data_IF_709120138974
#
_entry.id   IF_709120138974
#
_cell.length_a   1.000
_cell.length_b   1.000
_cell.length_c   1.000
_cell.angle_alpha   90.00
_cell.angle_beta   90.00
_cell.angle_gamma   90.00
#
_symmetry.space_group_name_H-M   'P 1'
#
loop_
_entity.id
_entity.type
_entity.pdbx_description
1 polymer ?
#
# COMPACT_ATOMS: atom_id res chain seq x y z
N UNK A 1 -23.59 -33.50 17.67
CA UNK A 1 -22.52 -32.15 17.17
C UNK A 1 -22.49 -32.33 15.83
N UNK A 2 -22.33 -30.95 15.35
CA UNK A 2 -21.91 -30.89 13.64
C UNK A 2 -20.66 -30.87 14.19
N UNK A 3 -19.81 -30.50 13.03
CA UNK A 3 -18.69 -30.35 12.97
C UNK A 3 -18.35 -28.61 13.33
N UNK A 4 -19.26 -27.66 13.43
CA UNK A 4 -19.01 -26.35 13.89
C UNK A 4 -18.62 -26.65 15.27
N UNK A 5 -19.83 -27.11 15.71
CA UNK A 5 -19.93 -27.46 17.26
C UNK A 5 -18.68 -28.25 17.88
N UNK A 6 -18.34 -29.06 17.22
CA UNK A 6 -16.92 -29.51 17.63
C UNK A 6 -15.69 -28.74 17.66
N UNK A 7 -15.64 -28.15 15.97
CA UNK A 7 -14.35 -27.11 15.88
C UNK A 7 -14.78 -26.01 17.10
N UNK A 8 -15.17 -25.56 17.27
CA UNK A 8 -15.47 -24.67 18.57
C UNK A 8 -15.39 -24.82 19.71
N UNK A 9 -15.62 -26.31 20.35
CA UNK A 9 -15.56 -26.93 21.29
C UNK A 9 -13.66 -26.95 21.50
N UNK A 10 -12.82 -27.56 20.75
CA UNK A 10 -11.44 -27.52 20.22
C UNK A 10 -10.77 -26.48 20.39
N UNK A 11 -11.51 -25.38 20.02
CA UNK A 11 -10.79 -23.85 19.98
C UNK A 11 -11.21 -23.11 21.08
N UNK A 12 -11.94 -23.62 21.84
CA UNK A 12 -12.17 -22.75 22.95
C UNK A 12 -11.66 -23.61 23.64
N UNK A 13 -11.30 -25.21 23.95
CA UNK A 13 -10.04 -26.01 25.05
C UNK A 13 -9.59 -27.04 24.34
N UNK A 14 -8.94 -26.53 23.81
CA UNK A 14 -7.82 -27.77 23.29
C UNK A 14 -6.91 -29.04 23.83
N UNK A 15 -7.00 -28.87 25.58
CA UNK A 15 -7.42 -30.12 26.63
C UNK A 15 -8.64 -30.93 26.80
N UNK A 16 -9.67 -30.51 26.62
CA UNK A 16 -10.81 -31.07 26.57
C UNK A 16 -10.84 -32.84 25.98
N UNK A 17 -10.47 -32.33 24.78
CA UNK A 17 -10.23 -33.93 24.15
C UNK A 17 -10.29 -35.07 24.78
N UNK A 18 -9.45 -34.86 26.09
CA UNK A 18 -9.65 -36.57 26.80
C UNK A 18 -11.23 -37.23 26.94
N UNK A 19 -12.28 -36.36 26.70
CA UNK A 19 -13.60 -36.82 26.47
C UNK A 19 -14.01 -36.11 25.27
N UNK A 20 -13.86 -35.61 24.03
CA UNK A 20 -13.89 -35.10 23.37
C UNK A 20 -13.01 -36.22 22.45
N UNK A 21 -14.00 -37.53 21.76
CA UNK A 21 -13.44 -38.40 20.76
C UNK A 21 -12.05 -38.36 19.80
N UNK A 22 -11.24 -39.02 20.31
CA UNK A 22 -9.78 -38.84 19.35
C UNK A 22 -9.78 -39.12 17.96
N UNK A 23 -11.05 -39.97 17.62
CA UNK A 23 -11.53 -39.99 16.03
C UNK A 23 -11.25 -39.03 14.99
N UNK A 24 -12.18 -37.46 15.48
CA UNK A 24 -11.86 -36.47 14.72
C UNK A 24 -10.29 -35.85 14.37
N UNK A 25 -9.21 -36.38 15.42
CA UNK A 25 -7.95 -35.86 15.47
C UNK A 25 -7.14 -36.50 14.55
N UNK A 26 -7.87 -37.81 13.72
CA UNK A 26 -7.26 -38.82 12.97
C UNK A 26 -8.01 -38.46 11.73
N UNK A 27 -9.20 -37.97 11.59
CA UNK A 27 -10.28 -37.69 10.58
C UNK A 27 -9.72 -36.82 9.67
N UNK A 28 -9.65 -36.93 8.32
CA UNK A 28 -9.15 -36.06 7.37
C UNK A 28 -9.43 -35.24 6.76
N UNK A 29 -11.48 -35.38 7.06
CA UNK A 29 -11.73 -34.50 5.78
C UNK A 29 -12.11 -33.27 7.22
N UNK A 30 -12.23 -33.71 8.66
CA UNK A 30 -12.62 -33.01 9.52
C UNK A 30 -11.19 -31.88 9.63
N UNK A 31 -9.57 -32.98 9.67
CA UNK A 31 -9.08 -31.67 9.91
C UNK A 31 -8.52 -31.02 8.81
N UNK A 32 -9.01 -31.04 7.46
CA UNK A 32 -9.01 -29.97 6.73
C UNK A 32 -10.32 -29.27 6.80
N UNK A 33 -11.21 -29.29 7.36
CA UNK A 33 -12.50 -28.21 7.50
C UNK A 33 -11.44 -27.64 8.44
N UNK A 34 -11.30 -27.62 9.77
CA UNK A 34 -10.27 -27.43 11.14
C UNK A 34 -9.16 -26.29 10.54
N UNK A 35 -8.39 -26.85 10.06
CA UNK A 35 -7.34 -26.11 9.36
C UNK A 35 -7.51 -24.87 8.63
N UNK A 36 -8.84 -25.30 7.34
CA UNK A 36 -8.71 -24.24 6.55
C UNK A 36 -9.19 -23.05 7.67
N UNK A 37 -10.32 -23.36 8.82
CA UNK A 37 -10.32 -22.10 9.90
C UNK A 37 -9.60 -21.81 10.91
N UNK A 38 -8.92 -22.54 11.60
CA UNK A 38 -7.90 -22.12 12.04
C UNK A 38 -6.52 -23.16 12.29
N UNK A 39 -5.35 -22.45 11.35
CA UNK A 39 -4.12 -23.36 10.91
C UNK A 39 -3.67 -24.28 12.04
N UNK A 40 -3.61 -23.48 13.72
CA UNK A 40 -2.74 -24.27 14.81
C UNK A 40 -2.89 -25.45 15.04
N UNK A 41 -4.60 -25.62 14.67
CA UNK A 41 -5.26 -26.73 14.91
C UNK A 41 -4.48 -28.19 15.01
N UNK A 42 -3.87 -28.05 13.72
CA UNK A 42 -2.85 -28.86 13.73
C UNK A 42 -1.78 -29.40 14.40
N UNK A 43 -1.63 -28.68 15.65
CA UNK A 43 -0.76 -29.69 16.56
C UNK A 43 -1.79 -30.55 16.88
N UNK A 44 -2.79 -30.44 17.06
CA UNK A 44 -3.37 -31.66 18.30
C UNK A 44 -3.76 -33.26 16.85
N UNK A 45 -3.37 -32.89 15.63
CA UNK A 45 -3.81 -33.96 14.76
C UNK A 45 -3.37 -35.38 14.72
N UNK A 46 -3.24 -36.45 14.77
CA UNK A 46 -3.34 -37.90 15.04
C UNK A 46 -1.85 -37.69 13.99
N UNK A 47 -0.72 -38.94 14.45
CA UNK A 47 0.65 -38.66 13.84
C UNK A 47 0.24 -39.09 12.56
N UNK A 48 0.12 -40.14 12.07
CA UNK A 48 -0.46 -40.49 10.70
C UNK A 48 -0.50 -39.18 9.95
N UNK A 49 -1.61 -38.51 10.36
CA UNK A 49 -1.71 -36.81 9.48
C UNK A 49 -0.73 -36.30 9.39
N UNK A 50 -0.11 -36.50 10.23
CA UNK A 50 1.78 -35.25 10.52
C UNK A 50 2.43 -36.28 9.83
N UNK A 51 2.63 -37.18 8.99
CA UNK A 51 3.41 -37.71 8.10
C UNK A 51 2.76 -38.13 6.45
N UNK A 52 1.61 -37.89 6.68
CA UNK A 52 1.18 -38.30 4.89
C UNK A 52 1.05 -36.83 4.43
N UNK A 53 1.79 -37.31 3.73
CA UNK A 53 2.62 -36.35 2.69
C UNK A 53 1.48 -35.75 1.65
N UNK A 54 0.73 -36.27 1.30
CA UNK A 54 -0.53 -35.94 0.43
C UNK A 54 -1.56 -35.14 0.65
N UNK A 55 -2.10 -35.49 2.04
CA UNK A 55 -3.29 -34.55 2.91
C UNK A 55 -2.16 -33.56 3.19
N UNK A 56 -1.17 -33.54 3.78
CA UNK A 56 -0.25 -32.55 4.16
C UNK A 56 -0.47 -31.41 3.28
N UNK A 57 0.35 -31.66 1.97
CA UNK A 57 0.24 -30.69 0.63
C UNK A 57 -1.06 -29.98 0.52
N UNK A 58 -2.57 -30.83 0.91
CA UNK A 58 -3.51 -30.32 0.43
C UNK A 58 -3.59 -29.12 1.55
N UNK A 59 -3.55 -29.39 3.11
CA UNK A 59 -3.96 -28.63 4.08
C UNK A 59 -2.68 -27.05 4.21
N UNK A 60 -1.60 -27.53 2.89
CA UNK A 60 -0.54 -26.78 2.74
C UNK A 60 -1.13 -25.58 1.91
N UNK A 61 -2.30 -25.92 1.22
CA UNK A 61 -2.70 -24.28 0.05
C UNK A 61 -3.47 -23.89 1.63
N UNK A 62 -4.07 -23.95 1.99
CA UNK A 62 -5.05 -23.16 2.94
C UNK A 62 -4.31 -22.79 3.89
N UNK A 63 -3.42 -22.89 4.52
CA UNK A 63 -2.37 -22.51 5.93
C UNK A 63 -1.00 -22.89 5.81
N UNK A 64 -0.54 -21.80 6.05
CA UNK A 64 1.40 -22.19 6.08
C UNK A 64 1.76 -22.97 7.57
N UNK A 65 0.83 -22.48 8.54
CA UNK A 65 1.44 -22.54 10.42
C UNK A 65 0.99 -24.02 9.84
N UNK A 66 0.35 -25.03 9.60
CA UNK A 66 0.13 -26.39 9.58
C UNK A 66 1.44 -27.11 9.46
N UNK A 67 3.17 -26.47 9.11
CA UNK A 67 3.83 -26.92 8.47
C UNK A 67 5.04 -26.91 10.06
N UNK A 68 4.50 -25.78 10.71
CA UNK A 68 5.19 -25.94 12.36
C UNK A 68 4.80 -27.27 12.82
N UNK A 69 3.88 -28.30 12.58
CA UNK A 69 3.33 -29.42 13.07
C UNK A 69 4.12 -30.68 13.07
N UNK A 70 3.96 -30.46 11.83
CA UNK A 70 4.83 -32.10 10.90
C UNK A 70 6.00 -32.66 11.19
N UNK A 71 6.07 -33.52 10.78
CA UNK A 71 7.03 -34.26 11.60
C UNK A 71 8.40 -33.84 11.13
N UNK A 72 9.89 -34.43 12.19
CA UNK A 72 10.67 -33.86 11.62
C UNK A 72 11.59 -34.64 10.74
N UNK A 73 10.98 -35.69 10.68
CA UNK A 73 11.65 -35.80 8.92
C UNK A 73 10.96 -35.63 7.45
N UNK A 74 9.97 -35.32 7.68
CA UNK A 74 9.68 -34.11 6.39
C UNK A 74 10.13 -33.08 6.30
N UNK A 75 10.18 -32.49 7.56
CA UNK A 75 11.30 -30.94 7.37
C UNK A 75 12.34 -30.97 7.47
N UNK A 76 13.29 -32.36 6.74
CA UNK A 76 14.41 -32.85 6.83
C UNK A 76 14.27 -32.77 4.63
N UNK A 77 12.81 -33.22 4.69
CA UNK A 77 13.21 -33.59 3.22
C UNK A 77 13.30 -32.66 2.09
N UNK A 78 14.55 -32.68 1.20
CA UNK A 78 14.21 -31.23 0.84
C UNK A 78 13.38 -31.04 -0.40
N UNK A 79 13.12 -32.31 -0.98
CA UNK A 79 12.09 -32.23 -1.96
C UNK A 79 10.40 -32.55 -1.31
N UNK A 80 10.24 -32.74 -0.44
CA UNK A 80 8.66 -32.27 0.19
C UNK A 80 8.94 -30.70 1.03
N UNK A 81 10.00 -30.28 1.13
CA UNK A 81 9.85 -28.77 1.37
C UNK A 81 9.35 -28.28 0.05
N UNK A 82 10.33 -28.54 -1.12
CA UNK A 82 10.31 -27.99 -2.07
C UNK A 82 8.60 -28.24 -3.19
N UNK A 83 8.01 -28.98 -3.05
CA UNK A 83 6.55 -29.15 -2.91
C UNK A 83 5.69 -28.25 -2.33
N UNK A 84 6.07 -28.10 -0.87
CA UNK A 84 5.29 -27.28 -0.18
C UNK A 84 5.39 -26.03 -0.05
N UNK A 85 6.48 -25.23 -0.52
CA UNK A 85 6.65 -24.04 -0.66
C UNK A 85 6.05 -23.63 -2.48
N UNK A 86 5.97 -24.78 -3.51
CA UNK A 86 5.56 -24.29 -4.64
C UNK A 86 3.97 -24.10 -4.52
N UNK A 87 3.93 -25.17 -3.44
CA UNK A 87 2.35 -25.13 -2.82
C UNK A 87 1.66 -23.43 -2.34
N UNK A 88 2.60 -23.18 -1.51
CA UNK A 88 2.43 -21.70 -0.49
C UNK A 88 3.69 -21.51 -0.30
N UNK A 89 4.26 -20.33 -0.84
CA UNK A 89 5.37 -19.65 -0.32
C UNK A 89 5.61 -19.07 0.81
N UNK A 90 4.66 -18.60 1.62
CA UNK A 90 5.14 -18.64 3.35
C UNK A 90 4.64 -19.42 4.32
N UNK A 91 5.00 -20.94 3.53
CA UNK A 91 5.47 -21.83 4.35
C UNK A 91 7.21 -21.70 4.67
N UNK A 92 7.87 -21.03 4.00
CA UNK A 92 9.27 -20.62 4.13
C UNK A 92 9.45 -20.37 5.59
N UNK A 93 8.67 -19.46 6.23
CA UNK A 93 8.60 -18.79 7.76
C UNK A 93 9.02 -20.22 8.54
N UNK A 94 8.04 -21.17 8.29
CA UNK A 94 8.06 -22.13 9.18
C UNK A 94 9.16 -23.73 9.42
N UNK A 95 9.95 -23.23 7.74
CA UNK A 95 10.92 -24.36 7.45
C UNK A 95 12.23 -24.09 8.29
N UNK A 96 12.80 -25.13 8.61
CA UNK A 96 14.24 -24.85 9.10
C UNK A 96 15.42 -24.00 8.64
N UNK A 97 16.19 -23.94 9.41
CA UNK A 97 17.28 -22.79 9.10
C UNK A 97 17.91 -23.17 7.81
N UNK A 98 18.45 -24.37 7.76
CA UNK A 98 18.73 -25.07 6.72
C UNK A 98 18.20 -24.95 5.20
N UNK A 99 17.11 -25.10 5.27
CA UNK A 99 15.98 -24.68 4.29
C UNK A 99 15.67 -22.68 3.85
N UNK A 100 16.11 -22.56 4.93
CA UNK A 100 15.71 -20.78 4.43
C UNK A 100 16.99 -20.46 4.21
N UNK A 101 18.26 -21.48 4.00
CA UNK A 101 19.66 -21.06 3.41
C UNK A 101 19.98 -22.06 1.93
N UNK A 102 18.97 -22.84 1.18
CA UNK A 102 18.84 -23.11 0.20
C UNK A 102 18.16 -22.46 -0.74
N UNK A 103 18.93 -21.71 -1.78
CA UNK A 103 19.12 -21.23 -3.28
C UNK A 103 17.58 -21.80 -3.60
N UNK A 104 17.86 -22.75 -3.71
CA UNK A 104 16.06 -23.26 -4.60
C UNK A 104 14.98 -23.37 -4.17
N UNK A 105 15.07 -23.86 -3.11
CA UNK A 105 13.97 -23.55 -1.92
C UNK A 105 13.53 -22.48 -1.75
N UNK A 106 14.15 -21.35 -1.67
CA UNK A 106 13.77 -19.86 -1.60
C UNK A 106 13.85 -19.54 -2.92
N UNK A 107 14.14 -19.89 -3.83
CA UNK A 107 13.85 -18.73 -5.51
C UNK A 107 11.92 -19.28 -5.59
N UNK A 108 11.93 -20.94 -4.90
CA UNK A 108 10.11 -21.51 -5.36
C UNK A 108 9.24 -20.78 -4.75
N UNK A 109 9.78 -20.53 -3.26
CA UNK A 109 8.84 -20.12 -2.57
C UNK A 109 8.59 -18.33 -2.81
N UNK A 110 9.79 -17.04 -3.55
CA UNK A 110 9.01 -16.26 -3.51
C UNK A 110 8.96 -15.87 -5.03
N UNK A 111 8.57 -16.98 -5.70
CA UNK A 111 8.18 -17.36 -7.37
C UNK A 111 6.96 -17.37 -7.02
N UNK A 112 6.53 -18.27 -6.01
CA UNK A 112 4.78 -18.61 -5.46
C UNK A 112 3.82 -17.57 -4.89
N UNK A 113 4.85 -16.75 -3.43
CA UNK A 113 4.42 -15.83 -2.98
C UNK A 113 5.71 -14.77 -2.84
N UNK A 114 5.34 -13.57 -3.41
CA UNK A 114 6.79 -12.57 -2.83
C UNK A 114 7.03 -11.97 -2.20
N UNK A 115 6.10 -12.21 -0.72
CA UNK A 115 5.98 -12.12 0.64
C UNK A 115 6.99 -12.75 1.34
N UNK A 116 7.34 -14.19 0.86
CA UNK A 116 8.19 -15.08 1.00
C UNK A 116 9.41 -14.93 1.51
N UNK A 117 9.72 -13.54 0.46
CA UNK A 117 11.09 -12.76 1.03
C UNK A 117 11.44 -12.02 2.29
N UNK A 118 10.47 -11.93 3.13
CA UNK A 118 10.81 -11.61 4.01
C UNK A 118 11.17 -12.84 5.19
N UNK A 119 11.19 -13.96 5.04
CA UNK A 119 12.05 -15.11 5.74
C UNK A 119 12.64 -15.95 5.35
N UNK A 120 13.65 -15.00 4.29
CA UNK A 120 14.59 -15.99 3.51
C UNK A 120 15.59 -15.05 4.54
N UNK A 121 17.20 -16.16 4.49
CA UNK A 121 18.22 -15.55 5.00
C UNK A 121 18.66 -14.48 4.48
N UNK A 122 18.91 -13.61 4.83
CA UNK A 122 19.80 -12.44 4.35
C UNK A 122 21.15 -12.28 3.93
N UNK A 123 21.49 -13.63 3.66
CA UNK A 123 22.03 -13.39 2.32
C UNK A 123 21.62 -13.42 0.70
N UNK A 124 20.55 -13.54 0.95
CA UNK A 124 19.23 -14.08 -0.23
C UNK A 124 18.95 -12.23 -0.91
N UNK A 125 19.06 -11.54 0.22
CA UNK A 125 18.14 -10.37 0.36
C UNK A 125 19.11 -8.90 -1.22
N UNK A 126 20.39 -9.86 -1.58
CA UNK A 126 21.63 -9.36 -2.27
C UNK A 126 21.68 -10.15 -3.35
N UNK A 127 20.95 -10.98 -3.87
CA UNK A 127 20.50 -11.98 -4.96
C UNK A 127 19.43 -11.43 -5.94
N UNK A 128 19.98 -10.79 -6.99
CA UNK A 128 19.01 -10.05 -8.05
C UNK A 128 18.14 -10.56 -8.48
N UNK A 129 18.52 -12.21 -8.84
CA UNK A 129 17.07 -12.68 -9.27
C UNK A 129 16.28 -13.38 -8.11
N UNK A 130 16.56 -13.41 -6.91
CA UNK A 130 15.31 -13.95 -6.14
C UNK A 130 14.62 -12.82 -5.94
N UNK A 131 15.64 -11.32 -6.27
CA UNK A 131 14.66 -9.93 -5.25
C UNK A 131 13.83 -9.66 -6.44
N UNK A 132 14.11 -10.00 -7.84
CA UNK A 132 13.71 -9.26 -8.96
C UNK A 132 12.04 -10.13 -9.16
N UNK A 133 12.44 -11.59 -8.68
CA UNK A 133 11.10 -12.56 -9.06
C UNK A 133 9.54 -12.35 -7.78
N UNK A 134 10.56 -11.91 -6.58
CA UNK A 134 10.18 -11.55 -5.49
C UNK A 134 8.89 -10.28 -5.63
N UNK A 135 9.85 -9.33 -5.84
CA UNK A 135 8.73 -8.26 -6.29
C UNK A 135 7.68 -8.90 -7.74
N UNK A 136 8.18 -9.10 -8.71
CA UNK A 136 6.68 -9.38 -9.82
C UNK A 136 5.99 -10.53 -9.30
N UNK A 137 6.14 -11.26 -8.03
CA UNK A 137 5.11 -11.95 -7.43
C UNK A 137 4.32 -11.40 -5.70
N UNK A 138 5.06 -10.27 -5.89
CA UNK A 138 4.43 -9.70 -4.26
C UNK A 138 2.70 -9.36 -4.87
N UNK A 139 1.90 -9.62 -4.10
CA UNK A 139 0.56 -9.80 -4.09
C UNK A 139 0.24 -8.32 -3.05
N UNK A 140 0.39 -7.26 -4.53
CA UNK A 140 0.15 -6.14 -3.78
C UNK A 140 -1.62 -5.84 -3.10
N UNK A 141 -1.64 -6.55 -2.13
CA UNK A 141 -3.26 -6.05 -1.41
C UNK A 141 -2.91 -4.81 -0.38
N UNK A 142 -3.16 -3.90 -0.16
CA UNK A 142 -3.35 -2.54 0.69
C UNK A 142 -3.72 -3.17 1.72
N UNK A 143 -5.20 -4.14 2.13
CA UNK A 143 -5.34 -5.18 3.27
C UNK A 143 -4.86 -5.84 3.93
N UNK A 144 -3.30 -6.80 3.32
CA UNK A 144 -2.63 -7.40 4.46
C UNK A 144 -1.69 -6.89 5.10
N UNK A 145 -1.48 -5.48 5.00
CA UNK A 145 -0.25 -4.45 5.48
C UNK A 145 -0.96 -3.89 6.97
N UNK A 146 -1.87 -4.02 6.74
CA UNK A 146 -3.11 -3.40 8.26
C UNK A 146 -3.33 -4.45 9.69
N UNK A 147 -2.86 -5.93 9.25
CA UNK A 147 -3.10 -6.37 10.56
C UNK A 147 -1.63 -7.36 10.89
N UNK A 148 -0.56 -6.92 10.82
CA UNK A 148 0.47 -7.36 11.23
C UNK A 148 0.33 -6.49 12.51
N UNK A 149 -0.57 -6.91 13.68
CA UNK A 149 -0.39 -6.38 14.46
C UNK A 149 0.12 -7.25 15.88
N UNK A 150 0.85 -7.25 16.36
CA UNK A 150 1.51 -7.97 17.46
C UNK A 150 3.12 -8.47 17.56
N UNK A 151 3.71 -8.24 19.24
CA UNK A 151 4.42 -6.94 19.54
C UNK A 151 5.70 -7.42 19.99
N UNK A 152 6.86 -6.84 19.98
CA UNK A 152 7.91 -6.32 20.84
C UNK A 152 9.01 -5.30 20.41
N UNK A 153 8.81 -4.16 21.04
CA UNK A 153 10.28 -2.84 20.63
C UNK A 153 10.08 -2.70 19.56
N UNK A 154 9.54 -1.30 19.72
CA UNK A 154 10.15 0.47 19.41
C UNK A 154 9.56 0.68 17.96
N UNK A 155 8.37 1.05 17.99
CA UNK A 155 7.60 1.98 17.22
C UNK A 155 8.64 3.16 17.06
N UNK A 156 8.54 3.34 15.70
CA UNK A 156 8.21 4.44 14.82
C UNK A 156 7.66 4.18 12.91
N UNK A 157 7.20 4.33 12.02
CA UNK A 157 6.99 4.75 10.90
C UNK A 157 6.70 3.91 10.30
N UNK A 158 5.46 3.29 10.35
CA UNK A 158 4.43 2.44 9.53
C UNK A 158 3.90 2.93 8.44
N UNK A 159 4.61 3.01 6.91
CA UNK A 159 4.27 3.28 5.63
C UNK A 159 4.91 2.21 4.83
N UNK A 160 4.06 2.04 3.62
CA UNK A 160 4.17 0.94 2.51
C UNK A 160 5.57 0.17 2.28
N UNK A 161 5.40 -0.93 1.38
CA UNK A 161 6.21 -1.55 0.91
C UNK A 161 7.79 -2.30 1.42
N UNK A 162 7.61 -3.11 2.20
CA UNK A 162 8.39 -4.14 2.29
C UNK A 162 9.28 -4.27 1.42
N UNK A 163 9.03 -4.99 0.49
CA UNK A 163 10.00 -5.54 -0.94
C UNK A 163 11.22 -4.98 -0.60
N UNK A 164 11.04 -3.13 -0.93
CA UNK A 164 12.68 -2.48 -1.92
C UNK A 164 13.32 -2.16 -0.65
N UNK A 165 12.74 -1.61 0.41
CA UNK A 165 13.33 -1.59 1.63
C UNK A 165 14.01 -2.39 2.40
N UNK A 166 13.70 -3.55 2.48
CA UNK A 166 14.99 -4.68 2.98
C UNK A 166 15.80 -5.21 1.55
N UNK A 167 15.76 -4.45 0.70
CA UNK A 167 16.83 -4.91 -0.41
C UNK A 167 17.77 -4.25 0.22
N UNK A 168 18.98 -4.16 -0.49
CA UNK A 168 20.68 -3.61 -0.23
C UNK A 168 20.36 -2.56 -1.00
N UNK A 169 21.36 -1.67 -0.67
CA UNK A 169 21.36 -0.14 -2.02
C UNK A 169 21.77 -0.21 -3.30
N UNK A 170 22.22 -1.55 -3.73
CA UNK A 170 23.25 -2.02 -4.67
C UNK A 170 21.52 -2.28 -6.05
N UNK A 171 21.01 -2.74 -5.24
CA UNK A 171 19.78 -3.41 -5.56
C UNK A 171 18.42 -2.29 -5.82
N UNK A 172 18.73 -1.14 -4.71
CA UNK A 172 17.75 -0.02 -4.93
C UNK A 172 18.24 0.85 -5.72
N UNK A 173 19.56 0.56 -6.45
CA UNK A 173 20.08 1.50 -7.41
C UNK A 173 19.77 0.14 -9.11
N UNK A 174 19.17 -1.00 -8.85
CA UNK A 174 18.98 -1.66 -9.95
C UNK A 174 17.64 -1.15 -10.51
N UNK A 175 18.04 -0.21 -11.84
CA UNK A 175 16.46 -0.24 -12.42
C UNK A 175 15.73 -1.10 -12.96
N UNK A 176 16.10 -1.98 -13.52
CA UNK A 176 15.20 -3.35 -13.65
C UNK A 176 14.18 -3.60 -12.46
N UNK A 177 14.73 -3.87 -11.26
CA UNK A 177 14.03 -4.00 -10.11
C UNK A 177 13.34 -2.78 -9.83
N UNK A 178 13.54 -1.67 -9.82
CA UNK A 178 12.80 -0.44 -9.14
C UNK A 178 11.40 -0.23 -9.98
N UNK A 179 12.01 -0.52 -11.15
CA UNK A 179 10.97 -0.53 -12.06
C UNK A 179 9.44 -1.04 -12.28
N UNK A 180 10.03 -2.63 -11.99
CA UNK A 180 8.83 -3.66 -11.56
C UNK A 180 8.29 -3.07 -10.46
N UNK A 181 8.88 -3.01 -9.67
CA UNK A 181 8.30 -2.21 -8.13
C UNK A 181 7.67 -0.92 -8.22
N UNK A 182 7.70 -0.05 -8.92
CA UNK A 182 7.28 0.90 -9.27
C UNK A 182 5.84 0.92 -9.96
N UNK A 183 5.89 0.18 -11.29
CA UNK A 183 4.61 -0.80 -11.85
C UNK A 183 3.49 -1.08 -10.56
N UNK A 184 4.19 -2.06 -9.83
CA UNK A 184 3.30 -2.71 -8.86
C UNK A 184 2.70 -1.81 -7.39
N UNK A 185 3.43 -0.71 -7.00
CA UNK A 185 3.49 0.48 -6.25
C UNK A 185 3.99 1.53 -6.44
N UNK A 186 3.40 2.37 -6.45
CA UNK A 186 3.90 3.33 -6.72
C UNK A 186 4.69 4.58 -5.91
N UNK A 187 4.24 4.50 -4.42
CA UNK A 187 5.15 4.22 -4.02
C UNK A 187 6.36 3.77 -3.45
N UNK A 188 7.03 2.89 -4.16
CA UNK A 188 8.31 1.97 -3.94
C UNK A 188 9.49 3.13 -4.62
N UNK A 189 8.67 4.60 -5.53
CA UNK A 189 9.91 5.33 -5.32
C UNK A 189 10.64 6.00 -4.54
N UNK A 190 9.85 6.17 -3.21
CA UNK A 190 10.77 6.36 -1.82
C UNK A 190 12.11 5.75 -1.95
N UNK A 191 12.15 4.36 -2.01
CA UNK A 191 13.36 3.72 -1.46
C UNK A 191 14.30 3.28 -2.22
N UNK A 192 13.99 4.00 -4.51
CA UNK A 192 15.10 3.78 -4.93
C UNK A 192 15.94 4.90 -5.08
N UNK A 193 17.61 4.65 -5.19
CA UNK A 193 18.58 5.70 -5.16
C UNK A 193 18.36 6.80 -5.97
N UNK A 194 19.26 7.80 -5.71
CA UNK A 194 19.00 9.09 -5.65
C UNK A 194 18.76 8.75 -7.46
N UNK A 195 19.92 8.49 -8.32
CA UNK A 195 20.04 8.36 -9.31
C UNK A 195 19.00 7.91 -10.55
N UNK A 196 18.21 7.14 -9.73
CA UNK A 196 16.31 6.31 -10.17
C UNK A 196 15.05 7.50 -9.79
N UNK A 197 15.52 7.87 -8.65
CA UNK A 197 14.34 9.00 -8.58
C UNK A 197 14.95 10.50 -9.03
N UNK A 198 15.80 10.44 -10.50
CA UNK A 198 16.21 11.53 -11.03
C UNK A 198 15.65 10.92 -12.66
N UNK A 199 15.42 9.74 -12.76
CA UNK A 199 15.05 8.96 -14.06
C UNK A 199 13.94 9.13 -14.57
N UNK A 200 14.15 9.65 -15.66
CA UNK A 200 12.61 10.28 -15.75
C UNK A 200 11.33 9.44 -16.19
N UNK A 201 11.58 8.23 -16.72
CA UNK A 201 11.00 6.99 -17.14
C UNK A 201 10.46 6.56 -16.07
N UNK A 202 11.29 5.43 -14.91
CA UNK A 202 10.63 5.64 -13.55
C UNK A 202 10.08 6.33 -13.19
N UNK A 203 10.43 8.06 -12.57
CA UNK A 203 9.06 8.54 -12.22
C UNK A 203 8.35 8.98 -12.91
N UNK A 204 8.09 8.87 -13.91
CA UNK A 204 7.08 8.92 -15.14
C UNK A 204 6.21 7.94 -14.88
N UNK A 205 6.54 6.46 -14.45
CA UNK A 205 5.48 5.54 -14.20
C UNK A 205 4.99 5.93 -12.93
N UNK A 206 5.61 5.95 -11.92
CA UNK A 206 5.23 6.36 -10.84
C UNK A 206 4.24 7.53 -10.68
N UNK A 207 4.28 8.09 -11.34
CA UNK A 207 3.72 9.84 -11.49
C UNK A 207 2.31 9.42 -12.21
N UNK A 208 2.71 8.52 -13.00
CA UNK A 208 1.52 7.69 -13.71
C UNK A 208 0.33 7.49 -13.20
N UNK A 209 0.64 6.23 -11.72
CA UNK A 209 -0.37 5.57 -10.94
C UNK A 209 -0.58 6.67 -9.78
N UNK A 210 0.40 7.41 -9.04
CA UNK A 210 0.24 8.06 -8.17
C UNK A 210 0.38 9.37 -8.89
N UNK A 211 -0.02 10.64 -8.71
CA UNK A 211 1.16 11.55 -8.88
C UNK A 211 1.19 12.50 -7.70
N UNK A 212 0.96 11.62 -6.48
CA UNK A 212 1.68 12.53 -5.20
C UNK A 212 3.01 11.70 -4.98
N UNK A 213 3.44 11.05 -6.09
CA UNK A 213 4.85 10.42 -5.76
C UNK A 213 6.01 11.41 -6.45
N UNK A 214 5.27 12.21 -6.96
CA UNK A 214 6.47 13.40 -7.15
C UNK A 214 7.53 13.90 -6.39
N UNK A 215 7.05 14.23 -5.23
CA UNK A 215 7.09 14.29 -3.67
C UNK A 215 8.90 13.47 -3.78
N UNK A 216 8.91 12.03 -4.31
CA UNK A 216 10.20 11.68 -4.13
C UNK A 216 11.04 12.06 -5.15
N UNK A 217 10.36 12.76 -6.18
CA UNK A 217 11.19 13.07 -7.72
C UNK A 217 12.24 13.87 -7.38
N UNK A 218 13.50 13.77 -8.42
CA UNK A 218 14.35 15.06 -8.08
C UNK A 218 14.10 16.10 -8.04
N UNK A 219 14.64 17.43 -7.64
CA UNK A 219 14.48 18.81 -7.86
C UNK A 219 13.99 18.87 -9.26
N UNK A 220 14.86 18.64 -10.51
CA UNK A 220 15.39 18.72 -11.64
C UNK A 220 14.27 18.56 -12.70
N UNK A 221 13.46 17.05 -12.14
CA UNK A 221 12.08 16.40 -12.53
C UNK A 221 10.98 17.32 -11.73
N UNK A 222 10.63 17.70 -10.60
CA UNK A 222 10.24 18.42 -9.77
C UNK A 222 9.99 20.00 -11.05
N UNK A 223 10.76 20.01 -11.22
CA UNK A 223 10.62 21.32 -12.28
C UNK A 223 10.09 21.24 -13.87
N UNK A 224 9.75 19.75 -14.05
CA UNK A 224 9.80 19.38 -15.50
C UNK A 224 7.90 19.45 -16.10
N UNK A 225 8.14 20.34 -16.72
CA UNK A 225 6.85 20.89 -17.06
C UNK A 225 5.65 19.64 -17.28
N UNK A 226 6.05 18.61 -18.18
CA UNK A 226 5.67 17.39 -18.87
C UNK A 226 5.59 16.75 -18.01
N UNK A 227 6.20 16.32 -17.09
CA UNK A 227 5.75 15.19 -15.49
C UNK A 227 4.95 15.96 -15.09
N UNK A 228 5.09 17.01 -14.77
CA UNK A 228 3.95 18.26 -13.56
C UNK A 228 2.84 17.75 -14.41
N UNK A 229 2.55 18.20 -15.50
CA UNK A 229 1.46 18.01 -16.48
C UNK A 229 0.35 16.46 -16.68
N UNK A 230 1.16 15.32 -16.24
CA UNK A 230 0.79 14.29 -16.45
C UNK A 230 0.56 14.09 -15.26
N UNK A 231 0.93 14.26 -13.54
CA UNK A 231 0.76 13.78 -12.71
C UNK A 231 -0.32 14.39 -12.11
N UNK A 232 -0.89 15.92 -12.88
CA UNK A 232 -1.82 16.43 -12.84
C UNK A 232 -3.27 15.65 -13.27
N UNK A 233 -3.21 14.47 -14.46
CA UNK A 233 -4.16 13.98 -14.93
C UNK A 233 -4.71 12.84 -14.33
N UNK A 234 -4.04 12.14 -13.25
CA UNK A 234 -4.06 10.73 -13.33
C UNK A 234 -4.58 10.20 -12.32
N UNK A 235 -5.79 10.90 -12.09
CA UNK A 235 -6.77 10.90 -11.04
C UNK A 235 -8.52 10.18 -11.96
N UNK A 236 -7.81 8.97 -12.21
CA UNK A 236 -9.26 8.41 -13.03
C UNK A 236 -9.54 6.95 -12.57
N UNK A 237 -8.64 6.27 -11.53
CA UNK A 237 -8.47 5.24 -10.62
C UNK A 237 -9.57 5.10 -9.66
N UNK A 238 -10.93 5.02 -9.66
CA UNK A 238 -12.04 4.11 -9.25
C UNK A 238 -11.50 3.82 -7.73
N UNK A 239 -11.71 4.32 -6.77
CA UNK A 239 -11.51 3.94 -5.33
C UNK A 239 -13.12 4.39 -4.81
N UNK A 240 -14.14 3.35 -4.14
CA UNK A 240 -15.16 3.36 -3.89
C UNK A 240 -15.13 3.90 -2.64
N UNK A 241 -15.93 4.70 -2.26
CA UNK A 241 -15.89 6.17 -0.85
C UNK A 241 -16.35 5.34 0.33
N UNK A 242 -15.34 4.62 1.18
CA UNK A 242 -15.53 4.04 2.51
C UNK A 242 -14.97 5.58 3.27
N UNK A 243 -15.99 6.06 3.50
CA UNK A 243 -16.36 6.93 5.34
C UNK A 243 -15.83 8.04 5.73
N UNK A 244 -14.85 8.66 4.90
CA UNK A 244 -14.71 9.86 4.84
C UNK A 244 -14.09 10.73 4.10
N UNK A 245 -15.13 11.41 3.99
CA UNK A 245 -15.68 13.00 3.02
C UNK A 245 -14.76 13.85 3.33
N UNK A 246 -13.62 13.82 4.02
CA UNK A 246 -12.88 14.97 3.73
C UNK A 246 -11.08 14.85 3.47
N UNK A 247 -11.31 13.57 3.13
CA UNK A 247 -9.53 13.23 2.87
C UNK A 247 -9.77 12.91 1.45
N UNK A 248 -10.53 12.36 0.73
CA UNK A 248 -10.79 12.32 -0.71
C UNK A 248 -10.42 13.53 -1.72
N UNK A 249 -10.47 14.89 -1.21
CA UNK A 249 -10.07 16.27 -1.82
C UNK A 249 -8.56 16.39 -1.81
N UNK A 250 -7.78 16.06 -0.86
CA UNK A 250 -6.56 15.46 -0.77
C UNK A 250 -5.67 15.07 -1.55
N UNK A 251 -6.09 13.94 -1.45
CA UNK A 251 -5.44 13.01 -2.99
C UNK A 251 -5.27 13.56 -3.97
N UNK A 252 -5.72 14.00 -4.96
CA UNK A 252 -6.38 14.48 -6.32
C UNK A 252 -5.54 15.61 -6.79
N UNK A 253 -4.80 16.39 -5.77
CA UNK A 253 -4.32 17.74 -5.23
C UNK A 253 -2.48 17.70 -5.36
N UNK A 254 -2.18 16.52 -5.10
CA UNK A 254 -0.19 16.38 -4.75
C UNK A 254 0.33 16.95 -5.33
N UNK A 255 0.42 17.08 -6.73
CA UNK A 255 1.37 17.44 -7.70
C UNK A 255 1.68 18.88 -7.83
N UNK A 256 1.26 19.77 -7.54
CA UNK A 256 1.04 21.02 -7.48
C UNK A 256 2.12 21.34 -6.66
N UNK A 257 1.79 20.54 -4.92
CA UNK A 257 2.60 20.61 -3.94
C UNK A 257 4.16 20.74 -4.42
N UNK A 258 4.39 19.81 -5.27
CA UNK A 258 5.49 19.23 -4.84
C UNK A 258 6.26 19.63 -5.90
N UNK A 259 6.06 20.74 -6.87
CA UNK A 259 6.50 21.17 -8.06
C UNK A 259 7.15 22.21 -7.20
N UNK A 260 8.55 22.18 -8.15
CA UNK A 260 9.30 23.85 -8.41
C UNK A 260 8.19 25.13 -8.16
N UNK A 261 9.11 25.95 -7.51
CA UNK A 261 8.63 27.31 -7.48
C UNK A 261 7.97 27.99 -8.60
N UNK A 262 8.89 27.90 -10.01
CA UNK A 262 8.72 28.33 -11.13
C UNK A 262 7.27 27.85 -11.91
N UNK A 263 7.15 26.55 -11.38
CA UNK A 263 6.27 25.53 -12.08
C UNK A 263 4.88 26.19 -11.28
N UNK A 264 4.86 26.66 -10.14
CA UNK A 264 3.53 27.03 -9.06
C UNK A 264 3.60 28.47 -9.65
N UNK A 265 4.53 29.54 -10.02
CA UNK A 265 3.88 30.19 -10.80
C UNK A 265 3.77 30.55 -12.05
N UNK A 266 4.01 29.18 -12.92
CA UNK A 266 3.41 29.01 -14.17
C UNK A 266 2.25 28.95 -14.60
N UNK A 267 1.48 30.30 -14.89
CA UNK A 267 0.13 30.53 -14.77
C UNK A 267 -0.79 29.62 -15.44
N UNK A 268 -0.17 28.66 -16.61
CA UNK A 268 -0.85 27.76 -17.90
C UNK A 268 -0.70 26.12 -16.64
N UNK A 269 0.22 25.92 -16.28
CA UNK A 269 0.13 24.68 -15.31
C UNK A 269 -1.16 24.48 -14.13
N UNK A 270 -1.00 25.97 -13.37
CA UNK A 270 -1.67 26.08 -12.50
C UNK A 270 -3.29 26.60 -12.79
N UNK A 271 -3.75 26.96 -14.08
CA UNK A 271 -5.05 27.17 -14.76
C UNK A 271 -5.28 25.45 -14.89
N UNK A 272 -4.33 24.41 -15.63
CA UNK A 272 -4.80 23.65 -15.43
C UNK A 272 -5.22 22.44 -14.03
N UNK A 273 -4.15 22.21 -13.39
CA UNK A 273 -4.74 22.25 -11.77
C UNK A 273 -5.75 22.50 -11.37
N UNK A 274 -6.13 24.04 -11.11
CA UNK A 274 -7.36 24.39 -10.71
C UNK A 274 -8.43 24.62 -10.96
N UNK A 275 -8.30 23.87 -12.77
CA UNK A 275 -9.98 22.95 -13.42
C UNK A 275 -10.38 21.72 -12.74
N UNK A 276 -9.07 20.95 -12.40
CA UNK A 276 -9.36 19.58 -11.77
C UNK A 276 -9.47 19.62 -10.13
N UNK A 277 -8.81 20.23 -9.19
CA UNK A 277 -8.72 20.57 -7.70
C UNK A 277 -8.64 22.23 -7.64
N UNK A 278 -10.15 22.59 -7.10
CA UNK A 278 -9.72 24.37 -7.13
C UNK A 278 -8.71 24.44 -5.69
N UNK A 279 -8.53 23.34 -4.63
CA UNK A 279 -8.30 23.54 -3.58
C UNK A 279 -6.55 23.35 -3.87
N UNK A 280 -5.83 23.62 -4.76
CA UNK A 280 -4.71 23.20 -5.00
C UNK A 280 -4.45 24.59 -5.56
N UNK A 281 -5.16 25.84 -5.36
CA UNK A 281 -4.90 27.29 -5.37
C UNK A 281 -4.13 27.59 -4.51
N UNK A 282 -4.38 26.95 -3.11
CA UNK A 282 -3.24 27.28 -2.21
C UNK A 282 -1.43 26.76 -2.61
N UNK A 283 -1.04 26.21 -3.17
CA UNK A 283 0.11 25.99 -3.32
C UNK A 283 0.62 26.90 -4.69
N UNK A 284 -0.12 27.87 -5.68
CA UNK A 284 0.41 28.40 -6.17
C UNK A 284 1.14 30.02 -6.05
N UNK A 285 2.25 30.18 -6.53
CA UNK A 285 2.62 31.58 -6.09
C UNK A 285 1.34 32.39 -5.86
N UNK A 286 2.15 33.35 -4.77
CA UNK A 286 1.29 34.49 -4.51
C UNK A 286 0.47 35.40 -5.54
N UNK A 287 1.48 35.80 -6.50
CA UNK A 287 1.24 36.31 -7.89
C UNK A 287 -0.12 35.74 -8.51
N UNK A 288 0.01 34.63 -8.78
CA UNK A 288 -1.15 33.36 -9.04
C UNK A 288 -2.29 33.90 -8.49
N UNK A 289 -2.47 33.71 -6.94
CA UNK A 289 -3.12 34.26 -5.54
C UNK A 289 -4.03 35.13 -6.00
N UNK A 290 -2.63 36.35 -6.52
CA UNK A 290 -3.31 37.77 -7.07
C UNK A 290 -4.40 37.72 -8.56
N UNK A 291 -3.89 36.50 -9.66
CA UNK A 291 -4.27 36.46 -10.94
C UNK A 291 -5.84 36.58 -10.50
N UNK A 292 -6.70 37.61 -11.03
CA UNK A 292 -8.14 37.43 -10.94
C UNK A 292 -8.77 36.16 -12.09
N UNK A 293 -7.92 35.91 -13.34
CA UNK A 293 -8.41 34.36 -13.96
C UNK A 293 -8.19 33.78 -13.59
N UNK A 294 -7.34 33.41 -12.83
CA UNK A 294 -6.75 32.01 -11.96
C UNK A 294 -7.54 31.78 -10.94
N UNK A 295 -8.12 32.98 -9.86
CA UNK A 295 -8.68 32.99 -8.77
C UNK A 295 -10.31 32.54 -9.41
N UNK A 296 -10.66 33.40 -10.32
CA UNK A 296 -12.20 33.17 -11.31
C UNK A 296 -12.29 31.82 -11.36
N UNK A 297 -11.30 31.31 -12.22
CA UNK A 297 -11.90 29.98 -12.41
C UNK A 297 -11.47 28.76 -11.40
N UNK A 298 -11.05 29.05 -10.30
CA UNK A 298 -11.15 28.20 -8.94
C UNK A 298 -11.88 28.04 -8.24
N UNK A 299 -12.58 29.38 -7.96
CA UNK A 299 -14.05 29.94 -7.41
C UNK A 299 -15.09 29.35 -7.95
N UNK A 300 -15.14 29.45 -9.30
CA UNK A 300 -16.32 28.44 -9.66
C UNK A 300 -15.85 27.51 -10.14
N UNK A 301 -15.20 26.48 -9.83
CA UNK A 301 -14.89 24.97 -10.02
C UNK A 301 -15.24 24.54 -8.51
N UNK A 302 -14.83 25.71 -7.07
CA UNK A 302 -15.28 25.22 -5.56
C UNK A 302 -14.95 26.47 -5.20
N UNK A 303 -16.40 27.04 -4.60
CA UNK A 303 -16.45 28.58 -4.29
C UNK A 303 -15.18 28.31 -2.60
N UNK A 304 -14.98 27.52 -1.79
CA UNK A 304 -14.11 27.67 -1.07
C UNK A 304 -12.57 28.05 -1.22
N UNK A 305 -11.90 27.88 -2.47
CA UNK A 305 -11.26 27.93 -3.07
C UNK A 305 -10.56 29.74 -2.91
N UNK A 306 -11.91 30.28 -2.61
CA UNK A 306 -11.73 31.94 -2.28
C UNK A 306 -10.33 31.99 -0.87
N UNK A 307 -10.17 30.85 -0.09
CA UNK A 307 -9.89 31.14 1.28
C UNK A 307 -7.88 31.18 0.77
N UNK A 308 -7.73 30.70 -0.48
CA UNK A 308 -6.97 30.58 -0.70
C UNK A 308 -6.55 32.18 -1.67
N UNK A 309 -7.12 32.45 -1.97
CA UNK A 309 -6.93 33.84 -3.37
C UNK A 309 -6.46 35.13 -1.94
N UNK A 310 -5.41 35.97 -2.92
CA UNK A 310 -5.48 37.06 -2.10
C UNK A 310 -6.53 38.13 -1.16
N UNK A 311 -5.73 39.25 -0.47
CA UNK A 311 -6.95 39.87 0.55
C UNK A 311 -7.44 40.73 -0.44
N UNK A 312 -6.85 41.12 -1.74
CA UNK A 312 -7.88 42.18 -2.71
C UNK A 312 -8.79 41.80 -3.18
N UNK A 313 -8.63 40.39 -3.88
CA UNK A 313 -9.63 39.12 -4.49
C UNK A 313 -10.66 38.77 -3.73
N UNK A 314 -10.06 38.44 -1.92
CA UNK A 314 -10.80 38.21 -1.03
C UNK A 314 -11.98 39.53 -0.71
N UNK A 315 -11.38 40.63 -0.88
CA UNK A 315 -12.33 41.67 -0.92
C UNK A 315 -13.39 42.11 -2.60
N UNK A 316 -12.86 41.67 -3.50
CA UNK A 316 -13.15 41.55 -5.18
C UNK A 316 -14.58 41.18 -4.80
N UNK A 317 -15.86 42.01 -4.90
CA UNK A 317 -17.28 42.05 -5.02
C UNK A 317 -18.04 40.69 -5.65
N UNK A 318 -17.35 41.07 -7.14
CA UNK A 318 -17.04 39.69 -8.02
C UNK A 318 -16.85 38.47 -7.85
N UNK A 319 -15.65 38.26 -7.46
CA UNK A 319 -15.09 37.10 -7.13
C UNK A 319 -15.97 36.95 -5.79
N UNK A 320 -16.51 37.30 -4.94
CA UNK A 320 -17.24 37.13 -3.74
C UNK A 320 -18.13 36.30 -4.15
N UNK A 321 -18.87 37.12 -4.75
CA UNK A 321 -20.62 36.61 -5.09
C UNK A 321 -20.21 35.15 -5.95
N UNK A 322 -19.86 35.07 -7.31
CA UNK A 322 -19.17 34.15 -7.81
C UNK A 322 -19.05 32.95 -6.46
N UNK A 323 -18.46 32.94 -5.89
CA UNK A 323 -17.69 31.89 -4.89
C UNK A 323 -18.83 31.33 -3.79
N UNK A 324 -19.80 32.57 -3.20
CA UNK A 324 -20.68 32.51 -2.11
C UNK A 324 -21.96 31.57 -3.39
N UNK A 325 -21.82 31.82 -4.23
CA UNK A 325 -23.26 31.75 -5.34
C UNK A 325 -22.65 30.20 -5.64
N UNK A 326 -21.37 29.51 -5.31
CA UNK A 326 -20.89 28.30 -5.96
C UNK A 326 -20.73 27.63 -4.25
N UNK A 327 -20.35 27.93 -3.48
CA UNK A 327 -20.22 27.41 -1.91
C UNK A 327 -20.60 28.21 -0.52
N UNK A 328 -22.06 28.29 -0.02
CA UNK A 328 -22.14 29.73 1.08
C UNK A 328 -21.38 29.22 1.51
N UNK A 329 -20.55 28.75 2.14
CA UNK A 329 -19.38 29.05 3.11
C UNK A 329 -18.06 29.65 2.67
N UNK A 330 -18.31 29.64 1.66
CA UNK A 330 -17.29 30.40 1.05
C UNK A 330 -16.84 32.30 2.01
N UNK A 331 -18.46 32.68 2.31
CA UNK A 331 -18.64 33.71 2.65
C UNK A 331 -18.05 33.95 4.24
N UNK A 332 -17.28 33.04 4.83
CA UNK A 332 -16.12 32.67 6.06
C UNK A 332 -15.05 33.38 5.39
N UNK A 333 -14.96 33.36 4.34
CA UNK A 333 -13.27 33.77 3.74
C UNK A 333 -13.11 34.77 2.96
N UNK A 334 -14.42 36.33 3.13
CA UNK A 334 -14.31 37.41 2.61
C UNK A 334 -13.41 38.38 3.91
N UNK A 335 -12.51 38.97 3.00
CA UNK A 335 -11.82 40.09 3.84
C UNK A 335 -12.67 41.35 4.19
N UNK A 336 -12.64 41.60 5.69
CA UNK A 336 -13.19 42.70 5.76
C UNK A 336 -14.51 42.18 6.18
N UNK A 337 -14.97 41.59 6.30
CA UNK A 337 -16.17 40.84 7.09
C UNK A 337 -16.16 40.67 8.45
N UNK A 338 -16.89 41.39 9.36
CA UNK A 338 -16.80 41.30 11.04
C UNK A 338 -17.17 39.83 11.11
N UNK A 339 -17.10 39.21 12.16
CA UNK A 339 -17.55 37.72 12.77
C UNK A 339 -18.94 37.96 12.81
N UNK A 340 -19.50 39.14 13.32
CA UNK A 340 -20.85 39.74 13.59
C UNK A 340 -21.61 39.29 11.96
N UNK A 341 -21.57 39.95 11.32
CA UNK A 341 -21.83 39.88 10.06
C UNK A 341 -22.15 38.51 8.84
N UNK A 342 -21.44 37.67 9.55
CA UNK A 342 -21.13 36.16 8.86
C UNK A 342 -22.29 35.51 9.61
N UNK A 343 -23.20 35.46 10.95
CA UNK A 343 -24.06 35.56 11.42
C UNK A 343 -25.44 35.66 10.98
N UNK A 344 -25.36 36.68 10.65
CA UNK A 344 -26.79 37.48 10.35
C UNK A 344 -27.53 37.51 8.96
N UNK A 345 -27.06 36.20 8.07
CA UNK A 345 -27.31 36.27 6.58
C UNK A 345 -27.84 34.55 6.59
N UNK A 346 -28.75 34.00 7.27
CA UNK A 346 -29.58 32.78 7.25
C UNK A 346 -30.58 32.90 5.69
#
# INVERSE_FOLDING_TARGET
MNEEDILNEIVANPFITEEGDERYLTDKDFMLYACKNHGWIFEYAGVELKTDKEFLLEIMKHSSSCFRWISRALKRDKQFVLKAVKTNGLILEHTLKKSKMDREIVFEAVKENGNALLFVHKKFLSDREIVLEAVKNTISSSYFLANLSCPSVTVSYVKYTQSLSVACEKLRADRDIVLEAVKSDACALEYASDELRDDIEVVFEAVKKDGSTLEYASDRLKANKELILKASKTTETSVEPLGHEFLKDLRDACSLKYASEHMRADKKIVLAAVSKNAIVLQYASEELKADKEVVLKAVKNNGLALQYASETLRADKNIIDIAVKNNILAKRFIFGMSPILAKKIK
#
